data_IF_254305292324
#
_entry.id   IF_254305292324
#
_cell.length_a   1.000
_cell.length_b   1.000
_cell.length_c   1.000
_cell.angle_alpha   90.00
_cell.angle_beta   90.00
_cell.angle_gamma   90.00
#
_symmetry.space_group_name_H-M   'P 1'
#
loop_
_entity.id
_entity.type
_entity.pdbx_description
1 polymer ?
#
# COMPACT_ATOMS: atom_id res chain seq x y z
N UNK A 1 14.79 15.17 0.88
CA UNK A 1 13.43 14.20 0.55
C UNK A 1 13.15 13.36 2.23
N UNK A 2 11.79 13.82 2.67
CA UNK A 2 11.48 13.68 3.94
C UNK A 2 10.57 11.88 4.06
N UNK A 3 11.18 11.52 4.12
CA UNK A 3 10.45 9.71 4.99
C UNK A 3 9.61 9.89 5.40
N UNK A 4 8.51 10.36 5.02
CA UNK A 4 7.08 10.12 6.13
C UNK A 4 6.72 8.23 5.87
N UNK A 5 6.57 8.03 7.07
CA UNK A 5 6.13 6.73 7.71
C UNK A 5 4.43 7.05 7.70
N UNK A 6 3.65 6.48 7.39
CA UNK A 6 2.14 6.15 7.71
C UNK A 6 1.81 5.45 8.42
N UNK A 7 0.82 5.17 9.24
CA UNK A 7 0.66 3.57 10.08
C UNK A 7 -1.20 3.90 9.30
N UNK A 8 -1.15 2.67 8.42
CA UNK A 8 -2.14 1.95 8.00
C UNK A 8 -2.91 0.44 8.69
N UNK A 9 -4.18 0.84 8.98
CA UNK A 9 -4.65 -0.41 9.75
C UNK A 9 -5.44 -1.26 8.74
N UNK A 10 -5.25 -2.01 8.39
CA UNK A 10 -4.89 -2.73 7.68
C UNK A 10 -5.15 -4.28 7.30
N UNK A 11 -6.55 -5.15 6.63
CA UNK A 11 -6.38 -6.30 6.87
C UNK A 11 -5.76 -7.08 6.12
N UNK A 12 -5.50 -8.83 6.47
CA UNK A 12 -4.80 -9.42 5.00
C UNK A 12 -5.26 -9.70 3.96
N UNK A 13 -7.04 -9.36 3.69
CA UNK A 13 -7.68 -9.70 3.02
C UNK A 13 -7.99 -8.31 2.26
N UNK A 14 -7.34 -6.73 2.53
CA UNK A 14 -7.55 -5.95 2.25
C UNK A 14 -6.82 -5.77 0.69
N UNK A 15 -7.33 -5.34 -0.33
CA UNK A 15 -6.84 -5.38 -1.96
C UNK A 15 -6.06 -3.97 -1.51
N UNK A 16 -4.93 -4.15 -2.58
CA UNK A 16 -3.66 -3.44 -2.77
C UNK A 16 -4.91 -1.99 -3.43
N UNK A 17 -6.05 -2.32 -4.45
CA UNK A 17 -6.75 -0.88 -4.52
C UNK A 17 -7.54 -0.46 -3.15
N UNK A 18 -8.01 -1.00 -2.40
CA UNK A 18 -8.48 -0.68 -1.03
C UNK A 18 -7.58 0.37 -0.20
N UNK A 19 -5.96 -0.41 -0.06
CA UNK A 19 -5.36 0.75 0.37
C UNK A 19 -5.06 1.71 -0.33
N UNK A 20 -4.75 1.46 -1.27
CA UNK A 20 -4.49 3.33 -2.31
C UNK A 20 -5.86 3.91 -2.52
N UNK A 21 -7.04 3.93 -2.12
CA UNK A 21 -7.93 4.33 -1.65
C UNK A 21 -7.94 5.38 -0.27
N UNK A 22 -7.57 4.40 0.55
CA UNK A 22 -7.67 4.88 2.07
C UNK A 22 -6.21 6.01 2.34
N UNK A 23 -5.34 5.42 1.20
CA UNK A 23 -3.90 6.39 1.34
C UNK A 23 -4.86 8.25 0.53
N UNK A 24 -5.55 7.64 -0.76
CA UNK A 24 -6.08 8.89 -1.38
C UNK A 24 -6.62 9.69 -0.31
N UNK A 25 -7.91 9.02 0.35
CA UNK A 25 -8.66 9.74 1.50
C UNK A 25 -7.73 10.50 2.33
N UNK A 26 -6.55 9.72 2.65
CA UNK A 26 -6.10 10.27 3.99
C UNK A 26 -4.36 11.32 3.56
N UNK A 27 -4.27 11.55 2.38
CA UNK A 27 -2.99 12.02 2.18
C UNK A 27 -3.46 13.20 0.63
N UNK A 28 -4.28 12.93 -0.11
CA UNK A 28 -5.04 13.24 -0.90
C UNK A 28 -4.30 12.91 -2.70
N UNK A 29 -3.47 11.96 -2.38
CA UNK A 29 -2.75 11.11 -3.60
C UNK A 29 -3.64 10.49 -4.50
N UNK A 30 -3.49 11.26 -5.73
CA UNK A 30 -4.41 10.44 -6.89
C UNK A 30 -4.32 9.04 -7.01
N UNK A 31 -4.37 7.60 -7.72
CA UNK A 31 -4.22 6.59 -7.27
C UNK A 31 -3.64 6.31 -8.60
N UNK A 32 -3.40 6.75 -9.26
CA UNK A 32 -2.48 6.74 -10.23
C UNK A 32 -1.07 7.14 -10.20
N UNK A 33 -1.10 7.82 -9.47
CA UNK A 33 0.04 8.53 -8.69
C UNK A 33 0.72 7.42 -7.43
N UNK A 34 0.18 6.71 -7.26
CA UNK A 34 0.75 5.82 -6.47
C UNK A 34 1.24 4.68 -6.78
N UNK A 35 2.03 4.24 -6.34
CA UNK A 35 3.14 2.70 -6.93
C UNK A 35 2.93 2.44 -5.10
N UNK A 36 2.59 1.44 -5.03
CA UNK A 36 2.70 0.53 -3.77
C UNK A 36 3.89 -0.67 -4.03
N UNK A 37 5.50 -0.55 -3.12
CA UNK A 37 6.21 -1.01 -3.88
C UNK A 37 6.29 -2.24 -2.39
N UNK A 38 6.46 -3.46 -2.66
CA UNK A 38 7.23 -4.11 -1.32
C UNK A 38 7.97 -5.62 -2.19
N UNK A 39 8.93 -5.93 -1.28
CA UNK A 39 10.10 -6.52 -1.88
C UNK A 39 10.56 -6.33 -3.47
N UNK A 40 10.59 -5.52 -3.63
CA UNK A 40 11.10 -4.90 -5.14
C UNK A 40 10.10 -5.42 -6.49
N UNK A 41 8.92 -5.44 -6.00
CA UNK A 41 7.49 -5.55 -6.72
C UNK A 41 6.80 -4.40 -6.43
N UNK A 42 6.27 -3.80 -7.34
CA UNK A 42 4.62 -3.11 -8.04
C UNK A 42 3.85 -4.04 -7.62
N UNK A 43 2.96 -3.71 -6.70
CA UNK A 43 1.53 -4.48 -5.91
C UNK A 43 0.42 -3.93 -6.99
N UNK A 44 -0.06 -5.08 -7.58
CA UNK A 44 -0.86 -4.95 -7.92
C UNK A 44 -2.21 -4.92 -7.58
N UNK A 45 -3.26 -4.01 -8.29
CA UNK A 45 -4.71 -3.64 -7.66
C UNK A 45 -5.59 -4.96 -7.15
N UNK A 46 -5.48 -5.88 -7.97
CA UNK A 46 -6.33 -6.99 -7.69
C UNK A 46 -6.11 -7.91 -6.74
N UNK A 47 -4.57 -8.04 -6.30
CA UNK A 47 -4.09 -8.65 -5.10
C UNK A 47 -4.55 -8.66 -4.29
N UNK A 48 -4.63 -9.04 -2.55
CA UNK A 48 -4.32 -8.50 -0.89
C UNK A 48 -2.91 -8.49 -0.87
N UNK A 49 -3.28 -8.23 0.44
CA UNK A 49 -1.68 -8.50 1.10
C UNK A 49 -1.16 -10.02 1.44
N UNK A 50 -2.59 -11.43 1.54
CA UNK A 50 -2.29 -12.70 1.79
C UNK A 50 -1.45 -12.96 0.44
N UNK A 51 -1.62 -12.30 -0.24
CA UNK A 51 -1.46 -13.13 -1.56
C UNK A 51 0.16 -12.91 -1.67
N UNK A 52 0.75 -11.66 -1.42
CA UNK A 52 1.74 -11.13 -1.29
C UNK A 52 2.80 -11.73 0.11
N UNK A 53 2.04 -12.63 0.94
CA UNK A 53 2.63 -12.63 1.96
C UNK A 53 2.97 -11.24 2.59
N UNK A 54 2.58 -9.96 2.68
CA UNK A 54 2.89 -8.97 3.54
C UNK A 54 2.53 -9.34 4.80
N UNK A 55 3.05 -9.28 6.02
CA UNK A 55 2.59 -9.40 7.38
C UNK A 55 2.78 -8.29 8.09
N UNK A 56 2.21 -8.52 9.32
CA UNK A 56 2.41 -7.23 10.46
C UNK A 56 3.90 -7.25 10.39
N UNK A 57 3.86 -5.65 10.61
CA UNK A 57 5.20 -4.77 10.80
C UNK A 57 6.18 -4.82 9.27
N UNK A 58 5.67 -5.21 8.37
CA UNK A 58 6.36 -5.31 6.96
C UNK A 58 6.26 -3.82 6.36
N UNK A 59 6.94 -3.07 5.86
CA UNK A 59 7.69 -2.27 5.29
C UNK A 59 6.84 -1.73 4.05
N UNK A 60 6.16 -1.22 3.58
CA UNK A 60 5.72 -1.09 1.52
C UNK A 60 6.28 0.53 1.71
N UNK A 61 6.48 0.33 0.28
CA UNK A 61 7.09 1.67 0.44
C UNK A 61 6.18 2.52 -0.68
N UNK A 62 5.53 3.74 -1.02
CA UNK A 62 5.06 4.30 -1.88
C UNK A 62 5.98 5.36 -2.64
N UNK A 63 6.24 5.07 -4.25
CA UNK A 63 6.84 5.93 -4.66
C UNK A 63 6.08 6.71 -5.91
#
# INVERSE_FOLDING_TARGET
LNDKIIFLNVKSMDTILNIKNFIYKKEGIPLEHQELVYSNKILENIHTFSYYNIQNDSIIYLI
#
